data_IF_449505781074
#
_entry.id   IF_449505781074
#
_cell.length_a   1.000
_cell.length_b   1.000
_cell.length_c   1.000
_cell.angle_alpha   90.00
_cell.angle_beta   90.00
_cell.angle_gamma   90.00
#
_symmetry.space_group_name_H-M   'P 1'
#
loop_
_entity.id
_entity.type
_entity.pdbx_description
1 polymer ?
#
# COMPACT_ATOMS: atom_id res chain seq x y z
N UNK A 1 4.81 -15.09 -13.82
CA UNK A 1 6.53 -15.45 -13.56
C UNK A 1 6.37 -14.16 -12.92
N UNK A 2 7.30 -14.34 -11.48
CA UNK A 2 7.36 -13.51 -10.31
C UNK A 2 8.18 -12.36 -10.81
N UNK A 3 7.95 -11.11 -11.11
CA UNK A 3 9.50 -10.33 -11.57
C UNK A 3 9.72 -9.90 -10.50
N UNK A 4 11.42 -9.77 -10.94
CA UNK A 4 12.48 -9.77 -9.50
C UNK A 4 12.20 -8.49 -8.51
N UNK A 5 12.30 -8.71 -7.32
CA UNK A 5 11.81 -7.63 -6.11
C UNK A 5 13.10 -6.68 -6.01
N UNK A 6 12.57 -5.22 -7.03
CA UNK A 6 13.09 -4.19 -6.68
C UNK A 6 13.86 -3.58 -5.02
N UNK A 7 13.91 -4.29 -4.09
CA UNK A 7 14.48 -3.74 -2.97
C UNK A 7 16.01 -3.60 -2.67
N UNK A 8 16.62 -2.66 -2.11
CA UNK A 8 17.68 -2.61 -1.57
C UNK A 8 18.40 -3.56 -0.88
N UNK A 9 19.41 -4.21 -1.50
CA UNK A 9 20.10 -5.20 -0.71
C UNK A 9 20.11 -4.59 0.75
N UNK A 10 19.85 -5.62 1.98
CA UNK A 10 19.80 -5.17 3.36
C UNK A 10 18.27 -5.24 3.76
N UNK A 11 17.49 -4.67 3.01
CA UNK A 11 15.93 -4.58 3.37
C UNK A 11 15.35 -5.76 4.04
N UNK A 12 14.86 -5.32 5.40
CA UNK A 12 14.56 -6.42 5.75
C UNK A 12 12.79 -7.15 5.44
N UNK A 13 13.04 -8.51 5.78
CA UNK A 13 11.93 -9.06 5.39
C UNK A 13 10.36 -8.31 5.50
N UNK A 14 10.42 -8.24 6.67
CA UNK A 14 9.19 -7.51 7.17
C UNK A 14 8.59 -6.26 6.24
N UNK A 15 9.30 -5.58 5.91
CA UNK A 15 9.20 -4.14 5.20
C UNK A 15 8.86 -4.06 4.38
N UNK A 16 9.41 -5.50 3.37
CA UNK A 16 9.13 -5.73 1.90
C UNK A 16 7.63 -6.34 2.11
N UNK A 17 7.30 -7.21 3.02
CA UNK A 17 5.76 -7.41 2.77
C UNK A 17 4.68 -6.32 3.42
N UNK A 18 5.46 -5.74 4.09
CA UNK A 18 4.22 -4.72 4.26
C UNK A 18 4.23 -3.55 2.88
N UNK A 19 5.56 -3.05 2.32
CA UNK A 19 5.48 -2.62 1.07
C UNK A 19 4.62 -3.41 -0.32
N UNK A 20 4.65 -4.39 -0.07
CA UNK A 20 3.96 -5.27 -1.16
C UNK A 20 2.82 -5.77 -0.80
N UNK A 21 2.37 -5.64 0.66
CA UNK A 21 0.78 -5.29 0.85
C UNK A 21 0.03 -4.44 0.66
N UNK A 22 0.54 -3.31 1.03
CA UNK A 22 0.25 -1.84 0.42
C UNK A 22 0.11 -2.22 -0.89
N UNK A 23 0.73 -2.48 -1.86
CA UNK A 23 0.43 -2.52 -3.65
C UNK A 23 -1.29 -3.17 -3.49
N UNK A 24 -0.78 -4.53 -2.81
CA UNK A 24 -1.86 -5.81 -3.24
C UNK A 24 -3.32 -4.66 -2.69
N UNK A 25 -2.97 -3.72 -1.21
CA UNK A 25 -4.39 -3.51 -1.35
C UNK A 25 -5.07 -1.95 -1.64
N UNK A 26 -3.97 -2.10 -2.76
CA UNK A 26 -4.29 -0.89 -4.16
C UNK A 26 -3.77 0.53 -2.69
N UNK A 27 -2.92 0.65 -1.59
CA UNK A 27 -2.62 1.90 -1.01
C UNK A 27 -1.65 2.36 -1.41
N UNK A 28 -0.79 1.74 -2.10
CA UNK A 28 0.36 2.48 -2.86
C UNK A 28 0.30 1.98 -4.34
N UNK A 29 0.50 2.69 -5.06
CA UNK A 29 0.28 2.53 -6.47
C UNK A 29 1.81 2.53 -7.19
N UNK A 30 2.69 3.14 -7.24
CA UNK A 30 4.26 3.62 -8.16
C UNK A 30 5.08 2.69 -7.13
N UNK A 31 5.73 2.13 -7.72
CA UNK A 31 6.54 0.61 -7.89
C UNK A 31 7.90 1.20 -7.08
N UNK A 32 8.03 2.89 -7.36
CA UNK A 32 9.45 3.57 -6.82
C UNK A 32 9.15 3.44 -5.07
N UNK A 33 8.46 3.39 -4.54
CA UNK A 33 7.89 3.14 -3.07
C UNK A 33 8.99 1.74 -2.63
N UNK A 34 9.06 1.03 -3.45
CA UNK A 34 10.21 -0.58 -3.70
C UNK A 34 11.73 0.06 -3.16
N UNK A 35 11.88 0.71 -4.35
CA UNK A 35 13.54 1.49 -4.04
C UNK A 35 13.82 2.58 -3.23
N UNK A 36 12.88 2.83 -1.90
CA UNK A 36 12.58 4.06 -1.68
C UNK A 36 12.09 3.97 -0.10
N UNK A 37 12.48 2.24 0.44
CA UNK A 37 11.79 1.50 1.34
C UNK A 37 12.35 2.76 2.77
N UNK A 38 13.73 3.14 2.89
CA UNK A 38 13.97 3.52 4.22
C UNK A 38 13.28 5.24 4.40
N UNK A 39 12.70 5.66 2.93
CA UNK A 39 12.41 7.35 2.78
C UNK A 39 11.04 7.34 3.49
N UNK A 40 11.12 8.27 4.90
CA UNK A 40 9.65 8.93 5.09
C UNK A 40 8.52 9.23 3.20
N UNK A 41 7.49 8.66 3.63
CA UNK A 41 6.00 9.06 2.72
C UNK A 41 5.79 10.57 2.89
N UNK A 42 6.01 11.81 1.88
CA UNK A 42 5.78 13.09 2.12
C UNK A 42 4.27 13.37 2.37
N UNK A 43 4.30 14.39 3.44
CA UNK A 43 2.59 14.72 4.07
C UNK A 43 1.80 14.04 3.25
N UNK A 44 1.42 14.94 1.90
CA UNK A 44 0.67 15.08 0.85
C UNK A 44 0.38 13.14 0.73
N UNK A 45 1.44 12.55 0.35
CA UNK A 45 0.95 11.18 -0.06
C UNK A 45 1.02 10.22 0.92
N UNK A 46 0.85 10.69 1.87
CA UNK A 46 0.44 9.88 2.98
C UNK A 46 -1.20 10.05 3.33
N UNK A 47 -1.35 11.53 2.91
CA UNK A 47 -2.94 12.09 3.30
C UNK A 47 -3.64 11.43 2.11
N UNK A 48 -3.32 11.17 0.75
CA UNK A 48 -3.75 10.15 -0.14
C UNK A 48 -3.81 8.68 0.30
N UNK A 49 -3.03 7.77 0.76
CA UNK A 49 -3.03 6.45 1.48
C UNK A 49 -3.97 6.39 1.75
N UNK A 50 -4.39 7.28 3.15
CA UNK A 50 -5.56 7.01 4.32
C UNK A 50 -6.55 7.64 3.56
N UNK A 51 -6.60 8.69 2.29
CA UNK A 51 -8.24 8.83 2.06
C UNK A 51 -8.87 7.41 1.03
N UNK A 52 -7.69 6.70 0.29
CA UNK A 52 -7.54 5.27 -0.03
C UNK A 52 -8.43 4.17 0.92
N UNK A 53 -8.04 4.83 1.96
CA UNK A 53 -8.51 3.60 3.14
C UNK A 53 -9.57 3.87 3.44
N UNK A 54 -10.08 5.39 3.54
CA UNK A 54 -10.84 5.63 4.19
C UNK A 54 -12.22 5.12 3.17
N UNK A 55 -11.81 5.19 1.58
CA UNK A 55 -13.08 4.98 0.68
C UNK A 55 -12.99 3.57 0.95
N UNK A 56 -12.32 2.73 1.45
CA UNK A 56 -12.17 1.21 0.95
C UNK A 56 -13.27 0.83 2.17
N UNK A 57 -12.63 1.41 3.39
CA UNK A 57 -13.95 0.66 4.75
C UNK A 57 -15.54 1.76 4.39
N UNK A 58 -15.19 3.07 3.57
CA UNK A 58 -16.75 3.70 3.52
C UNK A 58 -17.61 2.39 2.25
N UNK A 59 -16.90 2.15 1.44
CA UNK A 59 -16.94 1.15 0.79
C UNK A 59 -17.34 -0.42 1.23
N UNK A 60 -17.15 -0.94 2.10
CA UNK A 60 -16.86 -2.24 2.84
C UNK A 60 -18.35 -2.03 3.51
N UNK A 61 -18.56 -0.88 4.43
CA UNK A 61 -19.94 -0.59 4.68
C UNK A 61 -21.39 -0.74 3.89
N UNK A 62 -20.65 -0.23 2.69
CA UNK A 62 -22.02 -0.34 1.68
C UNK A 62 -22.74 -0.86 1.63
N UNK A 63 -21.83 -2.27 1.35
CA UNK A 63 -21.78 -3.70 0.80
C UNK A 63 -22.42 -4.64 1.57
N UNK A 64 -22.43 -4.36 3.01
CA UNK A 64 -23.23 -5.20 4.09
C UNK A 64 -24.79 -4.65 4.45
N UNK A 65 -25.17 -3.68 3.77
CA UNK A 65 -26.47 -3.05 4.00
C UNK A 65 -27.38 -3.50 3.07
N UNK A 66 -27.16 -3.90 1.73
CA UNK A 66 -27.58 -4.46 -0.03
C UNK A 66 -27.98 -6.11 0.51
N UNK A 67 -27.59 -6.67 1.68
CA UNK A 67 -28.04 -7.84 2.26
C UNK A 67 -29.26 -8.48 3.23
N UNK A 68 -29.96 -7.19 3.05
CA UNK A 68 -31.23 -7.21 4.46
C UNK A 68 -32.19 -7.08 3.52
#
# INVERSE_FOLDING_TARGET
MAEKQDYPSGTAEWKKKAVDWLFEEGLLTDDAWKKQIEEPLPLWAQAVVYQRLFQKLKGANKKNETKL
#
